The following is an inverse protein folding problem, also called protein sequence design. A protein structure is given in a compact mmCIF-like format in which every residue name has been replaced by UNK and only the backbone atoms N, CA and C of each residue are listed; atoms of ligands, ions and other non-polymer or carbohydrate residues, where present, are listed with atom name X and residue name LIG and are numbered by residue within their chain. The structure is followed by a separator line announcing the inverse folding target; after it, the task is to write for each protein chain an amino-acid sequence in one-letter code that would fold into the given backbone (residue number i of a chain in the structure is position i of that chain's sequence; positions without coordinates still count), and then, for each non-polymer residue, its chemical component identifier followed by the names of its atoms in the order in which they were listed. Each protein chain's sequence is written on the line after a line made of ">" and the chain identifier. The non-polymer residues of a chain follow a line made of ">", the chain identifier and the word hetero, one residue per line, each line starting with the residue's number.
data_IF_843909182066
#
_entry.id   IF_843909182066
#
_cell.length_a   1.000
_cell.length_b   1.000
_cell.length_c   1.000
_cell.angle_alpha   90.00
_cell.angle_beta   90.00
_cell.angle_gamma   90.00
#
_symmetry.space_group_name_H-M   'P 1'
#
loop_
_entity.id
_entity.type
_entity.pdbx_description
1 polymer ?
#
# COMPACT_ATOMS: atom_id res chain seq x y z
N UNK A 1 10.33 -25.69 -66.73
CA UNK A 1 9.21 -25.10 -67.00
C UNK A 1 8.81 -24.20 -65.61
N UNK A 2 8.82 -23.06 -65.57
CA UNK A 2 8.16 -21.66 -64.37
C UNK A 2 7.09 -21.73 -64.39
N UNK A 3 6.36 -22.02 -63.64
CA UNK A 3 4.76 -22.36 -63.40
C UNK A 3 4.78 -20.31 -62.64
N UNK A 4 4.28 -19.50 -63.70
CA UNK A 4 4.11 -17.93 -63.25
C UNK A 4 2.84 -18.23 -62.61
N UNK A 5 2.68 -17.87 -61.22
CA UNK A 5 1.79 -17.53 -59.96
C UNK A 5 1.04 -16.54 -60.65
N UNK A 6 -0.22 -16.29 -60.83
CA UNK A 6 -1.08 -15.49 -61.06
C UNK A 6 -1.41 -14.54 -60.19
N UNK A 7 -0.86 -13.04 -60.64
CA UNK A 7 -0.90 -12.14 -59.43
C UNK A 7 -1.97 -12.12 -58.97
N UNK A 8 -2.99 -12.35 -58.86
CA UNK A 8 -4.25 -12.15 -58.29
C UNK A 8 -3.83 -13.47 -56.96
N UNK A 9 -3.47 -14.67 -57.33
CA UNK A 9 -3.31 -15.78 -55.84
C UNK A 9 -1.91 -14.91 -55.25
N UNK A 10 -0.91 -14.61 -55.59
CA UNK A 10 0.31 -13.66 -54.79
C UNK A 10 -0.59 -12.97 -53.94
N UNK A 11 -1.23 -11.77 -54.52
CA UNK A 11 -1.57 -10.65 -53.19
C UNK A 11 -3.17 -11.33 -52.31
N UNK A 12 -3.46 -12.62 -52.62
CA UNK A 12 -4.39 -13.21 -51.58
C UNK A 12 -3.64 -13.92 -50.84
N UNK A 13 -2.49 -14.70 -51.23
CA UNK A 13 -1.74 -14.86 -49.90
C UNK A 13 -0.93 -14.17 -49.57
N UNK A 14 -0.41 -12.78 -50.16
CA UNK A 14 0.28 -11.45 -48.79
C UNK A 14 -1.00 -11.38 -48.01
N UNK A 15 -2.14 -10.95 -48.39
CA UNK A 15 -3.62 -10.63 -47.47
C UNK A 15 -3.12 -11.33 -46.37
N UNK A 16 -3.61 -12.91 -46.33
CA UNK A 16 -3.62 -13.41 -45.37
C UNK A 16 -2.50 -13.95 -44.42
N UNK A 17 -1.36 -13.56 -44.59
CA UNK A 17 -0.22 -13.75 -44.05
C UNK A 17 -0.14 -12.39 -43.33
N UNK A 18 -0.42 -11.29 -43.82
CA UNK A 18 -0.62 -10.04 -43.08
C UNK A 18 -1.55 -10.14 -42.12
N UNK A 19 -3.06 -10.74 -41.78
CA UNK A 19 -4.18 -11.02 -40.70
C UNK A 19 -3.55 -12.27 -40.09
N UNK A 20 -2.50 -13.15 -40.90
CA UNK A 20 -2.23 -14.13 -39.57
C UNK A 20 -0.85 -13.88 -38.37
N UNK A 21 -0.07 -12.53 -39.15
CA UNK A 21 0.96 -11.89 -38.77
C UNK A 21 0.21 -10.47 -37.51
N UNK A 22 -1.18 -10.10 -38.14
CA UNK A 22 -1.45 -9.08 -37.19
C UNK A 22 -2.44 -9.69 -36.05
N UNK A 23 -2.87 -10.91 -36.08
CA UNK A 23 -3.88 -11.58 -35.10
C UNK A 23 -2.72 -12.18 -34.11
N UNK A 24 -1.62 -13.06 -34.38
CA UNK A 24 -0.49 -13.14 -33.69
C UNK A 24 0.21 -11.92 -32.91
N UNK A 25 0.15 -10.74 -33.72
CA UNK A 25 0.88 -9.20 -33.02
C UNK A 25 -0.34 -8.86 -31.95
N UNK A 26 -1.52 -9.00 -32.39
CA UNK A 26 -2.35 -8.58 -31.28
C UNK A 26 -2.56 -9.57 -29.92
N UNK A 27 -2.55 -11.00 -30.18
CA UNK A 27 -2.47 -12.02 -29.26
C UNK A 27 -1.16 -11.70 -27.75
N UNK A 28 -0.22 -11.13 -29.27
CA UNK A 28 1.86 -10.85 -28.60
C UNK A 28 1.29 -9.88 -27.87
N UNK A 29 0.52 -8.72 -27.96
CA UNK A 29 0.48 -7.23 -27.12
C UNK A 29 -0.62 -7.16 -26.30
N UNK A 30 -1.92 -8.20 -26.14
CA UNK A 30 -2.64 -8.04 -25.45
C UNK A 30 -2.12 -9.05 -24.26
N UNK A 31 -1.26 -10.25 -24.70
CA UNK A 31 -0.85 -11.37 -23.41
C UNK A 31 -0.42 -10.56 -22.36
N UNK A 32 0.31 -9.34 -22.24
CA UNK A 32 0.86 -8.75 -20.58
C UNK A 32 -0.36 -8.21 -19.81
N UNK A 33 -1.78 -7.48 -20.78
CA UNK A 33 -2.89 -7.03 -19.96
C UNK A 33 -3.46 -8.33 -19.44
N UNK A 34 -3.66 -9.07 -19.71
CA UNK A 34 -4.17 -10.40 -19.69
C UNK A 34 -3.24 -11.16 -18.72
N UNK A 35 -2.31 -11.63 -18.48
CA UNK A 35 -1.42 -11.63 -17.54
C UNK A 35 -1.46 -10.78 -15.88
N UNK A 36 -1.31 -9.55 -15.99
CA UNK A 36 -1.93 -8.77 -15.08
C UNK A 36 -3.42 -8.78 -14.06
N UNK A 37 -4.39 -8.99 -15.20
CA UNK A 37 -5.47 -9.52 -15.30
C UNK A 37 -6.17 -10.65 -14.35
N UNK A 38 -5.17 -11.98 -14.68
CA UNK A 38 -5.48 -12.92 -14.44
C UNK A 38 -4.80 -13.22 -12.55
N UNK A 39 -3.45 -12.18 -12.61
CA UNK A 39 -2.67 -12.13 -11.35
C UNK A 39 -3.47 -11.55 -10.64
N UNK A 40 -4.23 -10.25 -10.68
CA UNK A 40 -4.95 -9.53 -10.17
C UNK A 40 -6.18 -10.00 -9.07
N UNK A 41 -7.04 -10.88 -10.36
CA UNK A 41 -7.87 -12.06 -9.82
C UNK A 41 -7.49 -13.32 -9.43
N UNK A 42 -6.69 -13.63 -9.38
CA UNK A 42 -5.60 -14.89 -8.51
C UNK A 42 -5.69 -14.24 -7.07
N UNK A 43 -5.27 -12.92 -7.03
CA UNK A 43 -4.77 -12.51 -5.61
C UNK A 43 -6.14 -12.25 -4.70
N UNK A 44 -7.02 -11.70 -5.58
CA UNK A 44 -8.70 -11.37 -4.78
C UNK A 44 -9.16 -12.44 -4.16
N UNK A 45 -8.79 -13.89 -4.89
CA UNK A 45 -9.18 -15.04 -4.16
C UNK A 45 -8.52 -15.29 -3.05
N UNK A 46 -7.49 -15.17 -2.50
CA UNK A 46 -6.56 -14.87 -1.25
C UNK A 46 -6.45 -14.35 -0.23
N UNK A 47 -7.77 -13.47 -0.19
CA UNK A 47 -7.66 -13.00 1.29
C UNK A 47 -7.43 -11.84 1.12
N UNK A 48 -7.24 -11.00 2.26
CA UNK A 48 -6.42 -9.51 2.41
C UNK A 48 -5.28 -10.04 2.70
N UNK A 49 -4.03 -9.67 2.12
CA UNK A 49 -3.10 -10.27 1.71
C UNK A 49 -1.97 -9.61 3.12
N UNK A 50 -2.05 -10.96 4.16
CA UNK A 50 -1.05 -11.21 5.30
C UNK A 50 -0.05 -10.70 5.15
N UNK A 51 0.28 -9.72 6.56
CA UNK A 51 2.22 -9.40 6.54
C UNK A 51 2.66 -10.36 6.29
N UNK A 52 3.89 -10.60 5.51
CA UNK A 52 4.68 -11.19 5.30
C UNK A 52 5.91 -10.99 6.35
N UNK A 53 6.31 -12.18 7.13
CA UNK A 53 7.46 -11.60 8.37
C UNK A 53 8.07 -12.52 7.81
N UNK A 54 9.70 -11.92 7.28
CA UNK A 54 11.20 -12.57 6.63
C UNK A 54 11.90 -12.32 7.52
N UNK A 55 12.02 -12.63 8.68
CA UNK A 55 13.24 -12.92 9.40
C UNK A 55 12.18 -11.87 10.83
N UNK A 56 13.24 -10.42 10.89
CA UNK A 56 12.88 -9.35 11.70
C UNK A 56 12.13 -8.11 10.22
N UNK A 57 12.27 -8.33 9.43
CA UNK A 57 11.66 -7.49 7.98
C UNK A 57 10.28 -7.81 7.59
N UNK A 58 9.23 -6.52 7.70
CA UNK A 58 8.13 -6.97 7.99
C UNK A 58 7.73 -6.79 5.97
N UNK A 59 7.21 -7.57 5.85
CA UNK A 59 6.87 -7.15 4.16
C UNK A 59 4.86 -7.14 3.84
N UNK A 60 4.61 -6.18 3.31
CA UNK A 60 3.10 -5.04 3.75
C UNK A 60 2.80 -5.14 1.82
N UNK A 61 1.90 -6.16 1.50
CA UNK A 61 1.32 -6.25 0.60
C UNK A 61 0.32 -4.86 0.60
N UNK A 62 0.78 -4.05 -0.86
CA UNK A 62 -0.67 -2.94 -1.40
C UNK A 62 -1.25 -3.62 -1.23
N UNK A 63 -2.79 -2.76 -0.61
CA UNK A 63 -4.09 -3.52 -1.11
C UNK A 63 -4.89 -2.96 -2.23
N UNK A 64 -6.14 -3.08 -2.41
CA UNK A 64 -6.58 -2.66 -3.60
C UNK A 64 -6.75 -1.29 -3.90
N UNK A 65 -6.39 -0.46 -2.47
CA UNK A 65 -7.36 0.44 -2.72
C UNK A 65 -5.97 1.61 -3.33
N UNK A 66 -4.97 0.96 -3.31
CA UNK A 66 -3.44 1.77 -3.39
C UNK A 66 -2.64 2.12 -2.02
N UNK A 67 -2.91 1.42 -1.21
CA UNK A 67 -2.45 2.19 0.09
C UNK A 67 -2.03 0.76 0.94
N UNK A 68 -1.22 1.17 1.91
CA UNK A 68 -0.72 0.14 2.57
C UNK A 68 -1.07 0.13 3.73
N UNK A 69 -1.86 -0.97 4.45
CA UNK A 69 -2.10 -0.74 5.57
C UNK A 69 -1.47 -1.97 6.52
N UNK A 70 -1.03 -1.76 7.74
CA UNK A 70 -0.62 -2.33 8.81
C UNK A 70 -1.31 -2.73 10.39
N UNK A 71 -1.38 -3.83 10.68
CA UNK A 71 -2.05 -4.15 12.25
C UNK A 71 -1.21 -4.06 12.75
N UNK A 72 -1.35 -2.88 14.00
CA UNK A 72 -0.42 -2.77 15.06
C UNK A 72 -0.57 -3.16 16.68
N UNK A 73 -0.10 -3.80 17.50
CA UNK A 73 -0.76 -3.69 18.62
C UNK A 73 0.13 -2.08 19.42
N UNK A 74 -0.38 -1.58 19.96
CA UNK A 74 -0.75 0.28 20.72
C UNK A 74 -1.31 -0.03 22.11
N UNK A 75 -0.08 0.35 22.86
CA UNK A 75 -0.34 -0.28 24.11
C UNK A 75 -1.62 -1.63 24.50
N UNK A 76 -1.16 -2.88 23.57
CA UNK A 76 -1.86 -3.98 24.02
C UNK A 76 -3.58 -4.12 23.14
N UNK A 77 -3.55 -2.91 21.99
CA UNK A 77 -4.53 -2.78 21.25
C UNK A 77 -4.73 -3.10 20.27
N UNK A 78 -5.18 -3.94 19.65
CA UNK A 78 -4.69 -4.08 17.72
C UNK A 78 -5.15 -2.95 17.35
N UNK A 79 -4.93 -1.89 16.74
CA UNK A 79 -4.87 -0.81 15.48
C UNK A 79 -4.83 -1.00 14.22
N UNK A 80 -5.60 -0.85 13.67
CA UNK A 80 -4.94 -0.84 12.13
C UNK A 80 -4.54 0.69 11.63
N UNK A 81 -3.64 1.00 11.01
CA UNK A 81 -3.14 2.19 10.50
C UNK A 81 -2.61 1.61 9.12
N UNK A 82 -3.20 3.29 8.47
CA UNK A 82 -2.61 3.68 7.01
C UNK A 82 -1.24 3.80 6.91
N UNK A 83 -0.13 3.72 6.36
CA UNK A 83 1.00 4.09 6.24
C UNK A 83 0.82 4.57 5.24
N UNK A 84 1.97 6.24 6.32
CA UNK A 84 1.83 7.64 5.28
C UNK A 84 3.00 8.08 5.82
N UNK A 85 3.93 8.08 4.54
CA UNK A 85 4.92 9.44 4.25
C UNK A 85 4.85 11.07 4.39
N UNK A 86 3.89 10.85 4.14
CA UNK A 86 3.66 12.36 4.25
C UNK A 86 3.02 12.83 5.32
N UNK A 87 3.15 11.88 6.28
CA UNK A 87 2.29 12.15 7.69
C UNK A 87 3.87 12.49 8.57
N UNK A 88 4.07 13.67 8.92
CA UNK A 88 5.32 14.17 9.78
C UNK A 88 5.10 13.07 11.00
N UNK A 89 3.73 13.26 12.03
CA UNK A 89 3.88 12.37 13.27
C UNK A 89 2.33 11.63 12.73
N UNK A 90 2.63 10.28 13.95
CA UNK A 90 1.59 9.42 13.83
C UNK A 90 0.28 9.88 13.99
N UNK A 91 -0.69 9.50 14.13
CA UNK A 91 -2.21 10.17 14.16
C UNK A 91 -3.07 8.83 14.44
N UNK A 92 -3.80 9.77 15.64
CA UNK A 92 -4.92 8.56 16.24
C UNK A 92 -6.18 9.11 16.11
N UNK A 93 -7.15 8.33 16.07
CA UNK A 93 -8.39 9.04 16.00
C UNK A 93 -8.91 9.24 17.66
N UNK A 94 -9.89 10.20 18.58
CA UNK A 94 -10.15 10.39 19.67
C UNK A 94 -10.33 9.02 20.21
N UNK A 95 -11.32 8.31 19.49
CA UNK A 95 -11.79 6.56 20.28
C UNK A 95 -10.58 5.81 20.59
N UNK A 96 -9.63 5.66 18.76
CA UNK A 96 -8.72 4.95 19.44
C UNK A 96 -7.72 4.98 20.13
N UNK A 97 -7.24 6.69 20.42
CA UNK A 97 -6.64 6.78 21.48
C UNK A 97 -7.20 6.81 22.95
N UNK A 98 -8.50 6.81 22.83
CA UNK A 98 -9.32 6.10 24.35
C UNK A 98 -9.21 4.47 24.69
N UNK A 99 -9.49 4.15 23.47
CA UNK A 99 -9.35 2.47 23.79
C UNK A 99 -7.80 2.03 24.24
N UNK A 100 -6.85 2.44 23.62
CA UNK A 100 -5.67 2.11 23.69
C UNK A 100 -4.77 3.15 25.05
N UNK A 101 -5.43 3.16 26.03
CA UNK A 101 -5.28 4.41 27.02
C UNK A 101 -4.49 5.14 27.17
N UNK A 102 -4.48 6.03 25.76
CA UNK A 102 -3.50 7.18 25.25
C UNK A 102 -4.12 8.46 26.12
N UNK A 103 -3.79 9.54 27.00
CA UNK A 103 -4.63 10.71 27.36
C UNK A 103 -3.67 11.71 26.25
N UNK A 104 -4.24 12.47 26.28
CA UNK A 104 -3.56 13.74 25.72
C UNK A 104 -2.37 14.69 27.07
N UNK A 105 -1.73 15.04 26.67
CA UNK A 105 -0.92 15.32 27.28
C UNK A 105 -0.72 16.62 27.90
N UNK A 106 -1.91 17.40 27.73
CA UNK A 106 -2.78 18.90 28.38
C UNK A 106 -2.07 19.85 26.98
N UNK A 107 -2.23 21.46 27.48
CA UNK A 107 -2.25 21.75 26.57
C UNK A 107 -2.77 22.20 25.36
N UNK A 108 -2.61 23.87 24.47
CA UNK A 108 -3.56 24.28 23.65
C UNK A 108 -3.35 23.01 22.43
N UNK A 109 -4.80 23.17 21.69
CA UNK A 109 -4.32 22.28 20.76
C UNK A 109 -3.15 22.80 19.83
N UNK A 110 -2.51 21.79 18.88
CA UNK A 110 -1.82 22.28 18.10
C UNK A 110 -2.53 21.86 16.45
N UNK A 111 -2.40 23.10 15.46
CA UNK A 111 -3.19 23.02 14.01
C UNK A 111 -1.67 22.29 13.05
N UNK A 112 -2.45 21.30 12.25
CA UNK A 112 -2.12 20.56 11.46
C UNK A 112 -2.71 20.59 9.95
N UNK A 113 -1.68 20.73 9.10
CA UNK A 113 -1.94 20.75 7.95
C UNK A 113 -2.19 19.36 7.19
N UNK A 114 -3.66 18.86 6.77
CA UNK A 114 -3.50 17.21 6.22
C UNK A 114 -3.90 17.81 4.52
N UNK A 115 -4.21 16.44 3.93
CA UNK A 115 -4.37 16.53 2.79
C UNK A 115 -6.27 16.93 2.72
N UNK A 116 -7.20 16.85 3.84
CA UNK A 116 -8.43 17.16 3.69
C UNK A 116 -8.36 18.60 4.36
N UNK A 117 -7.47 19.29 4.53
CA UNK A 117 -7.25 20.74 5.06
C UNK A 117 -6.95 20.50 6.64
N UNK A 118 -6.94 21.57 7.47
CA UNK A 118 -6.52 21.99 8.73
C UNK A 118 -7.20 21.11 9.98
N UNK A 119 -6.80 20.49 10.61
CA UNK A 119 -7.03 19.98 12.19
C UNK A 119 -6.65 20.32 13.35
N UNK A 120 -7.12 19.89 13.83
CA UNK A 120 -6.98 20.43 15.70
C UNK A 120 -6.22 19.26 16.35
N UNK A 121 -5.16 19.55 16.92
CA UNK A 121 -4.61 17.88 17.29
C UNK A 121 -4.41 18.09 19.00
N UNK A 122 -4.47 17.19 19.62
CA UNK A 122 -4.00 17.07 20.75
C UNK A 122 -2.82 16.20 20.86
N UNK A 123 -1.82 16.57 21.82
CA UNK A 123 -0.51 16.14 21.25
C UNK A 123 -0.44 14.80 22.68
N UNK A 124 -0.03 13.27 22.37
CA UNK A 124 0.24 12.47 23.31
C UNK A 124 1.15 11.77 22.63
N UNK A 125 1.13 10.40 23.83
CA UNK A 125 2.16 9.72 23.62
C UNK A 125 1.98 8.16 23.78
N UNK A 126 2.32 7.33 22.69
CA UNK A 126 1.90 5.89 23.05
C UNK A 126 3.48 5.26 23.84
N UNK A 127 2.71 4.19 25.26
CA UNK A 127 3.76 3.85 25.45
C UNK A 127 4.65 2.68 24.81
N UNK A 128 4.07 2.17 24.73
CA UNK A 128 4.28 0.74 23.21
C UNK A 128 3.87 0.87 21.65
N UNK A 129 3.97 0.75 20.88
CA UNK A 129 3.89 0.35 19.33
C UNK A 129 4.58 -0.32 19.08
N UNK A 130 3.67 -1.92 18.44
CA UNK A 130 4.66 -2.95 17.85
C UNK A 130 3.51 -2.96 16.45
N UNK A 131 4.56 -3.15 15.40
CA UNK A 131 4.23 -3.46 13.99
C UNK A 131 5.29 -5.41 13.81
N UNK A 132 4.48 -6.50 13.44
CA UNK A 132 4.96 -6.89 13.44
C UNK A 132 6.38 -7.55 14.36
N UNK A 133 7.25 -7.53 14.17
CA UNK A 133 7.92 -8.05 15.14
C UNK A 133 8.80 -6.22 15.53
N UNK A 134 8.54 -5.22 14.69
CA UNK A 134 9.53 -4.12 14.94
C UNK A 134 8.61 -3.40 16.37
N UNK A 135 8.95 -3.05 17.32
CA UNK A 135 8.93 -2.68 18.62
C UNK A 135 9.20 -1.16 18.74
N UNK A 136 8.56 -0.26 19.14
CA UNK A 136 8.76 1.38 19.59
C UNK A 136 8.32 1.67 20.97
N UNK A 137 8.95 1.89 21.43
CA UNK A 137 8.71 2.40 22.91
C UNK A 137 8.53 4.30 23.05
N UNK A 138 7.38 4.77 23.67
CA UNK A 138 7.61 6.30 24.05
C UNK A 138 7.31 7.00 22.62
N UNK A 139 6.49 6.74 21.56
CA UNK A 139 6.07 7.43 20.45
C UNK A 139 5.08 8.38 20.44
N UNK A 140 5.40 9.77 19.89
CA UNK A 140 4.69 10.77 19.81
C UNK A 140 3.73 10.27 18.84
N UNK A 141 2.49 11.11 19.46
CA UNK A 141 0.99 10.79 18.32
C UNK A 141 0.32 12.35 18.47
N UNK A 142 -0.35 12.68 17.59
CA UNK A 142 -1.44 13.17 17.29
C UNK A 142 -2.88 13.13 17.23
N UNK A 143 -3.61 13.11 18.35
CA UNK A 143 -5.12 12.80 18.64
C UNK A 143 -6.18 14.05 18.12
N UNK A 144 -7.16 13.71 17.28
CA UNK A 144 -8.12 14.36 16.55
C UNK A 144 -9.14 13.41 16.53
N UNK A 145 -10.56 13.95 17.06
CA UNK A 145 -12.14 13.49 16.18
C UNK A 145 -11.67 14.24 14.46
N UNK A 146 -10.96 14.61 13.85
CA UNK A 146 -10.92 15.38 12.46
C UNK A 146 -9.97 14.21 11.38
N UNK A 147 -9.65 13.16 12.10
CA UNK A 147 -8.96 12.03 11.26
C UNK A 147 -10.05 10.83 11.01
N UNK A 148 -11.28 11.46 11.62
CA UNK A 148 -12.22 10.43 11.31
C UNK A 148 -12.17 8.98 11.96
N UNK A 149 -12.27 7.70 11.59
CA UNK A 149 -11.86 6.15 11.87
C UNK A 149 -10.22 5.81 11.78
N UNK A 150 -9.89 6.74 10.57
CA UNK A 150 -8.44 6.50 10.02
C UNK A 150 -7.35 6.82 11.06
N UNK A 151 -6.49 5.58 11.42
CA UNK A 151 -5.33 5.78 12.26
C UNK A 151 -4.29 6.13 11.12
N UNK A 152 -3.22 6.61 11.16
CA UNK A 152 -2.06 7.32 10.54
C UNK A 152 -0.95 6.57 10.92
N UNK A 153 0.18 5.65 10.43
CA UNK A 153 1.17 5.28 10.99
C UNK A 153 2.60 6.71 9.99
N UNK A 154 2.74 7.41 10.83
CA UNK A 154 3.71 8.31 10.11
C UNK A 154 5.08 8.43 10.24
N UNK A 155 5.77 9.37 9.55
CA UNK A 155 7.31 9.20 9.50
C UNK A 155 8.02 9.49 10.70
N UNK A 156 8.05 9.71 11.67
CA UNK A 156 8.17 9.69 13.42
C UNK A 156 8.41 7.94 13.58
N UNK A 157 7.85 7.08 13.08
CA UNK A 157 7.82 5.35 13.18
C UNK A 157 8.28 5.16 12.23
N UNK A 158 8.22 5.49 10.98
CA UNK A 158 8.81 5.00 9.79
C UNK A 158 10.18 5.50 9.85
N UNK A 159 10.71 6.73 10.16
CA UNK A 159 12.64 6.78 10.26
C UNK A 159 12.98 6.62 11.22
N UNK A 160 12.58 5.69 12.24
CA UNK A 160 13.16 5.07 13.28
C UNK A 160 13.46 3.93 12.76
N UNK A 161 13.28 3.71 11.86
CA UNK A 161 13.97 2.10 11.45
C UNK A 161 14.73 1.74 10.97
N UNK A 162 15.54 1.01 10.44
CA UNK A 162 16.84 1.03 9.87
C UNK A 162 16.78 1.12 8.37
N UNK A 163 15.72 0.48 7.22
CA UNK A 163 14.98 1.18 6.50
C UNK A 163 13.35 0.67 5.93
N UNK A 164 13.15 1.70 5.37
CA UNK A 164 12.05 1.32 4.81
C UNK A 164 11.78 1.61 3.18
N UNK A 165 10.61 1.27 2.87
CA UNK A 165 10.54 1.51 1.13
C UNK A 165 9.44 0.36 0.86
N UNK A 166 8.99 1.07 -0.69
CA UNK A 166 8.13 0.41 -1.88
C UNK A 166 8.94 -0.53 -2.25
N UNK A 167 8.93 -1.33 -2.78
CA UNK A 167 9.14 -2.58 -4.30
C UNK A 167 8.47 -3.65 -4.51
N UNK A 168 8.13 -3.17 -5.94
CA UNK A 168 7.02 -4.14 -6.64
C UNK A 168 5.67 -4.29 -6.23
N UNK A 169 5.21 -3.16 -5.19
CA UNK A 169 4.07 -3.54 -4.87
C UNK A 169 3.79 -3.98 -3.10
N UNK A 170 5.24 -3.91 -2.52
CA UNK A 170 5.36 -4.60 -1.32
C UNK A 170 5.99 -3.32 -0.74
N UNK A 171 5.63 -2.90 0.38
CA UNK A 171 6.00 -1.93 1.51
C UNK A 171 7.21 -3.13 2.49
N UNK A 172 8.07 -2.42 2.67
CA UNK A 172 9.46 -3.18 3.55
C UNK A 172 9.32 -1.89 4.13
N UNK A 173 9.47 -3.06 5.99
CA UNK A 173 9.78 -2.12 7.08
C UNK A 173 11.05 -3.39 7.57
N UNK A 174 12.10 -2.37 8.06
CA UNK A 174 13.36 -2.97 8.71
C UNK A 174 13.79 -2.76 10.15
N UNK A 175 13.57 -3.79 11.11
CA UNK A 175 13.89 -2.79 12.36
C UNK A 175 14.86 -1.80 12.52
#
# INVERSE_FOLDING_TARGET
>A
MVRRIPIRQGLKMGLAWVLIFLAIFVVFALRSDFAALGDRLMQSAQGPATPVQQGETLRVRQAMDGHFWVDAELNGETVRFLVDSGATTTSLSTATARRAGIEPSGGFPAIVQTANGTVAVQRGRADRIQVGSIVREGLAVHISDGFGDTNVLGMNFLSSLSGWGVEDGWLILRP
#
